data_IF_510892515768
#
_entry.id   IF_510892515768
#
_cell.length_a   1.000
_cell.length_b   1.000
_cell.length_c   1.000
_cell.angle_alpha   90.00
_cell.angle_beta   90.00
_cell.angle_gamma   90.00
#
_symmetry.space_group_name_H-M   'P 1'
#
loop_
_entity.id
_entity.type
_entity.pdbx_description
1 polymer ?
#
# COMPACT_ATOMS: atom_id res chain seq x y z
N UNK A 1 -6.17 -9.06 15.97
CA UNK A 1 -5.66 -9.70 14.65
C UNK A 1 -4.96 -11.01 15.61
N UNK A 2 -4.77 -12.05 15.11
CA UNK A 2 -4.35 -13.11 15.61
C UNK A 2 -2.51 -13.48 14.87
N UNK A 3 -1.74 -13.50 15.57
CA UNK A 3 -0.44 -13.50 15.25
C UNK A 3 0.43 -15.44 16.40
N UNK A 4 0.46 -16.13 15.21
CA UNK A 4 1.13 -17.43 15.13
C UNK A 4 2.24 -17.85 15.50
N UNK A 5 2.96 -18.15 15.94
CA UNK A 5 4.18 -19.29 15.84
C UNK A 5 3.79 -21.26 14.83
N UNK A 6 4.33 -21.00 13.42
CA UNK A 6 4.53 -22.95 13.09
C UNK A 6 5.44 -22.79 12.95
N UNK A 7 6.35 -24.10 13.27
CA UNK A 7 7.15 -24.87 12.93
C UNK A 7 6.88 -26.13 11.78
N UNK A 8 7.54 -26.28 10.90
CA UNK A 8 7.69 -27.11 10.21
C UNK A 8 8.09 -28.75 10.61
N UNK A 9 8.14 -29.82 9.96
CA UNK A 9 8.37 -30.87 10.50
C UNK A 9 9.70 -30.93 11.28
N UNK A 10 10.93 -30.42 10.20
CA UNK A 10 11.83 -30.31 9.67
C UNK A 10 12.74 -29.92 10.71
N UNK A 11 12.25 -28.17 10.58
CA UNK A 11 12.49 -27.16 10.93
C UNK A 11 11.67 -26.27 12.04
N UNK A 12 12.28 -25.76 13.24
CA UNK A 12 11.69 -25.40 14.51
C UNK A 12 12.44 -23.60 14.80
N UNK A 13 11.58 -22.94 14.82
CA UNK A 13 11.88 -21.72 15.26
C UNK A 13 12.59 -21.56 16.44
N UNK A 14 13.60 -20.96 16.28
CA UNK A 14 14.98 -20.81 17.96
C UNK A 14 14.01 -20.11 18.84
N UNK A 15 14.63 -19.71 19.83
CA UNK A 15 14.07 -18.83 20.99
C UNK A 15 12.67 -18.56 20.69
N UNK A 16 11.74 -19.08 20.99
CA UNK A 16 10.39 -18.95 20.69
C UNK A 16 9.83 -18.04 21.72
N UNK A 17 10.82 -18.05 23.11
CA UNK A 17 10.21 -16.70 24.10
C UNK A 17 10.78 -15.40 23.36
N UNK A 18 12.19 -15.14 22.76
CA UNK A 18 12.63 -14.32 22.44
C UNK A 18 11.77 -13.54 21.14
N UNK A 19 11.41 -14.28 20.72
CA UNK A 19 10.28 -14.08 19.08
C UNK A 19 9.36 -13.76 19.59
N UNK A 20 8.80 -14.10 20.44
CA UNK A 20 7.24 -13.64 20.69
C UNK A 20 7.10 -12.40 21.48
N UNK A 21 7.94 -11.94 22.60
CA UNK A 21 8.68 -10.91 22.88
C UNK A 21 9.00 -10.05 21.57
N UNK A 22 9.79 -10.27 20.93
CA UNK A 22 10.26 -9.44 19.72
C UNK A 22 8.47 -8.87 19.03
N UNK A 23 8.17 -10.07 18.90
CA UNK A 23 6.37 -9.99 17.88
C UNK A 23 5.59 -9.09 18.61
N UNK A 24 5.26 -8.93 19.72
CA UNK A 24 4.51 -8.20 20.77
C UNK A 24 4.58 -6.77 20.86
N UNK A 25 6.16 -6.13 20.61
CA UNK A 25 6.81 -5.48 20.61
C UNK A 25 6.51 -4.88 18.80
N UNK A 26 6.95 -5.69 17.96
CA UNK A 26 6.63 -5.20 16.82
C UNK A 26 5.27 -4.92 16.27
N UNK A 27 4.25 -5.46 16.41
CA UNK A 27 3.24 -5.73 16.65
C UNK A 27 2.26 -4.51 17.42
N UNK A 28 2.52 -4.39 18.66
CA UNK A 28 1.86 -3.56 19.71
C UNK A 28 2.17 -2.56 20.39
N UNK A 29 3.83 -3.20 20.84
CA UNK A 29 4.24 -1.89 22.17
C UNK A 29 4.86 -1.29 21.78
N UNK A 30 5.85 -1.63 20.88
CA UNK A 30 6.79 -0.47 20.30
C UNK A 30 6.07 0.67 19.88
N UNK A 31 6.88 2.25 20.04
CA UNK A 31 6.13 3.36 19.33
C UNK A 31 6.44 3.07 17.81
N UNK A 32 6.70 2.39 17.36
CA UNK A 32 6.77 2.10 16.07
C UNK A 32 6.14 0.98 15.06
N UNK A 33 5.65 0.59 16.11
CA UNK A 33 4.64 -1.02 16.36
C UNK A 33 3.50 -0.88 15.08
N UNK A 34 3.12 -1.89 14.22
CA UNK A 34 2.46 -1.42 13.23
C UNK A 34 0.74 -1.20 13.60
N UNK A 35 0.86 -1.72 14.66
CA UNK A 35 -0.82 -1.13 15.49
C UNK A 35 -0.73 0.57 15.60
N UNK A 36 0.43 1.24 16.11
CA UNK A 36 0.40 2.98 16.18
C UNK A 36 0.41 3.40 14.32
N UNK A 37 1.25 2.71 13.49
CA UNK A 37 1.10 2.79 12.24
C UNK A 37 -0.29 2.56 11.72
N UNK A 38 -0.83 1.98 11.86
CA UNK A 38 -1.95 1.67 11.44
C UNK A 38 -3.15 2.54 11.71
N UNK A 39 -2.92 3.01 12.98
CA UNK A 39 -3.66 3.50 14.06
C UNK A 39 -3.65 5.14 13.57
N UNK A 40 -2.68 5.73 13.17
CA UNK A 40 -1.97 6.75 12.73
C UNK A 40 -2.45 6.95 11.23
N UNK A 41 -2.25 5.97 10.12
CA UNK A 41 -2.57 5.66 8.83
C UNK A 41 -4.21 6.41 8.60
N UNK A 42 -5.30 5.58 9.82
CA UNK A 42 -6.50 5.62 10.21
C UNK A 42 -7.51 6.63 10.70
N UNK A 43 -6.65 7.44 10.63
CA UNK A 43 -6.98 8.49 12.05
C UNK A 43 -7.67 7.51 13.34
N UNK A 44 -7.49 6.44 13.69
CA UNK A 44 -8.06 5.68 14.36
C UNK A 44 -8.96 5.46 14.17
N UNK A 45 -9.39 4.77 12.95
CA UNK A 45 -10.80 4.46 12.35
C UNK A 45 -10.32 2.58 12.55
N UNK A 46 -8.79 2.43 12.29
CA UNK A 46 -8.32 0.97 12.38
C UNK A 46 -7.88 0.61 14.04
N UNK A 47 -7.94 -0.09 14.91
CA UNK A 47 -6.92 -0.08 16.26
C UNK A 47 -6.85 -1.69 16.35
N UNK A 48 -5.58 -2.01 16.33
CA UNK A 48 -5.05 -3.44 16.54
C UNK A 48 -4.82 -3.87 17.74
N UNK A 49 -4.63 -5.19 18.01
CA UNK A 49 -4.71 -6.03 19.39
C UNK A 49 -4.64 -7.68 19.18
N UNK A 50 -4.09 -8.26 19.97
CA UNK A 50 -3.73 -9.36 20.08
C UNK A 50 -5.48 -10.15 20.44
N UNK A 51 -5.69 -11.12 19.45
CA UNK A 51 -6.51 -12.07 19.55
C UNK A 51 -6.08 -13.01 20.74
N UNK A 52 -6.78 -13.15 21.88
CA UNK A 52 -6.61 -13.61 23.17
C UNK A 52 -5.44 -13.35 24.10
N UNK A 53 -4.99 -11.83 23.90
CA UNK A 53 -3.88 -10.83 24.50
C UNK A 53 -2.82 -11.62 24.27
N UNK A 54 -2.33 -12.49 23.30
CA UNK A 54 -1.23 -13.01 23.62
C UNK A 54 -0.80 -13.85 21.43
N UNK A 55 1.25 -14.15 21.44
CA UNK A 55 1.23 -14.37 20.69
C UNK A 55 0.71 -15.81 20.99
N UNK A 56 0.34 -16.60 20.45
CA UNK A 56 0.08 -18.14 19.97
C UNK A 56 1.22 -19.08 19.44
N UNK A 57 0.79 -20.14 19.90
CA UNK A 57 2.13 -21.49 19.32
C UNK A 57 3.04 -21.68 20.27
N UNK A 58 4.80 -22.11 19.78
CA UNK A 58 4.41 -22.78 17.97
C UNK A 58 3.89 -23.68 18.19
N UNK A 59 3.00 -24.32 16.80
CA UNK A 59 2.74 -25.51 16.73
C UNK A 59 3.21 -26.17 15.50
N UNK A 60 3.34 -27.44 15.57
CA UNK A 60 4.03 -27.62 14.18
C UNK A 60 3.16 -28.61 13.09
N UNK A 61 3.25 -28.59 12.15
CA UNK A 61 2.80 -28.99 10.75
C UNK A 61 4.05 -29.76 10.12
N UNK A 62 2.69 -31.52 10.08
CA UNK A 62 3.36 -32.23 9.82
C UNK A 62 3.62 -32.40 8.41
N UNK A 63 4.56 -31.62 7.81
CA UNK A 63 5.29 -31.39 6.71
C UNK A 63 6.47 -30.95 6.63
N UNK A 64 7.96 -31.44 6.08
CA UNK A 64 9.15 -30.99 5.85
C UNK A 64 9.00 -29.16 5.45
N UNK A 65 9.86 -28.37 6.03
CA UNK A 65 9.97 -27.19 5.22
C UNK A 65 10.10 -27.24 3.89
N UNK A 66 8.85 -26.28 3.21
CA UNK A 66 8.61 -26.35 1.92
C UNK A 66 7.88 -24.80 2.10
N UNK A 67 8.44 -24.21 0.75
CA UNK A 67 7.53 -22.56 0.34
C UNK A 67 5.96 -22.76 0.45
N UNK A 68 4.94 -23.66 0.92
CA UNK A 68 3.72 -24.02 0.74
C UNK A 68 3.31 -23.85 2.38
N UNK A 69 2.21 -22.25 1.88
CA UNK A 69 1.48 -21.66 3.00
C UNK A 69 0.38 -22.92 3.21
N UNK A 70 -0.68 -23.10 2.06
CA UNK A 70 -1.38 -23.92 2.97
C UNK A 70 -1.35 -24.84 3.58
N UNK A 71 -0.95 -25.55 4.38
CA UNK A 71 -0.76 -26.74 5.47
C UNK A 71 0.03 -26.00 6.92
N UNK A 72 0.48 -24.67 6.87
CA UNK A 72 0.56 -23.63 7.74
C UNK A 72 -0.52 -22.79 7.73
N UNK A 73 -1.19 -22.47 6.78
CA UNK A 73 -2.87 -21.96 7.14
C UNK A 73 -3.39 -22.78 8.13
N UNK A 74 -3.87 -24.01 7.31
CA UNK A 74 -4.44 -25.01 7.55
C UNK A 74 -4.70 -25.23 9.01
N UNK A 75 -3.27 -25.62 9.47
CA UNK A 75 -3.17 -25.83 11.13
C UNK A 75 -2.94 -24.81 12.22
N UNK A 76 -2.94 -23.33 11.92
CA UNK A 76 -3.62 -22.01 12.43
C UNK A 76 -4.73 -21.85 12.48
N UNK A 77 -5.14 -22.08 11.45
CA UNK A 77 -6.94 -22.03 11.64
C UNK A 77 -7.45 -22.93 12.89
N UNK A 78 -7.02 -24.18 12.89
CA UNK A 78 -7.40 -24.86 13.70
C UNK A 78 -7.05 -24.76 15.01
N UNK A 79 -5.59 -24.09 15.07
CA UNK A 79 -4.95 -23.60 16.67
C UNK A 79 -5.85 -22.81 17.27
N UNK A 80 -6.02 -21.70 16.36
CA UNK A 80 -7.31 -21.13 16.71
C UNK A 80 -8.58 -20.61 17.07
N UNK A 81 -9.27 -21.95 16.91
CA UNK A 81 -10.47 -22.22 16.84
C UNK A 81 -11.11 -22.19 18.09
N UNK A 82 -12.26 -21.16 17.97
CA UNK A 82 -13.01 -20.80 19.03
C UNK A 82 -12.27 -19.10 19.53
N UNK A 83 -11.13 -18.84 19.04
CA UNK A 83 -10.32 -17.55 18.95
C UNK A 83 -10.63 -16.63 17.73
N UNK A 84 -11.74 -15.42 18.16
CA UNK A 84 -11.97 -14.28 17.32
C UNK A 84 -11.04 -13.66 16.78
N UNK A 85 -10.48 -13.47 15.34
CA UNK A 85 -9.34 -11.89 15.21
C UNK A 85 -10.23 -12.41 13.84
N UNK A 86 -9.74 -10.55 13.27
CA UNK A 86 -9.67 -10.02 11.75
C UNK A 86 -9.13 -10.46 11.00
N UNK A 87 -7.50 -10.24 11.00
CA UNK A 87 -6.17 -10.31 10.98
C UNK A 87 -5.98 -12.03 11.47
N UNK A 88 -5.04 -12.70 10.30
CA UNK A 88 -4.21 -13.47 10.71
C UNK A 88 -2.30 -13.04 10.43
N UNK A 89 -1.89 -13.50 11.17
CA UNK A 89 -0.16 -13.61 10.51
C UNK A 89 0.13 -14.98 11.15
N UNK A 90 0.95 -15.61 10.14
CA UNK A 90 1.75 -16.91 10.64
C UNK A 90 2.88 -16.68 10.46
N UNK A 91 3.73 -16.69 11.48
CA UNK A 91 5.21 -16.99 11.51
C UNK A 91 6.03 -18.18 11.45
N UNK A 92 6.86 -18.42 10.62
CA UNK A 92 7.52 -19.25 10.64
C UNK A 92 8.77 -19.28 10.18
N UNK A 93 9.71 -20.38 10.11
CA UNK A 93 11.03 -20.41 10.38
C UNK A 93 11.94 -20.32 8.56
N UNK A 94 12.01 -19.62 8.16
CA UNK A 94 12.63 -19.65 6.94
C UNK A 94 13.26 -19.84 6.13
N UNK A 95 14.29 -20.59 7.29
CA UNK A 95 15.82 -20.77 6.99
C UNK A 95 15.65 -21.94 5.80
N UNK A 96 15.05 -22.98 5.78
CA UNK A 96 15.05 -24.20 5.04
C UNK A 96 13.53 -23.81 3.69
N UNK A 97 12.78 -23.33 4.41
CA UNK A 97 11.27 -23.30 3.46
C UNK A 97 11.72 -22.54 2.07
N UNK A 98 13.02 -21.61 2.15
CA UNK A 98 13.69 -21.24 1.07
C UNK A 98 12.69 -20.50 0.45
N UNK A 99 11.51 -19.42 0.88
CA UNK A 99 10.67 -18.57 0.15
C UNK A 99 11.59 -17.30 -0.63
N UNK A 100 11.42 -16.94 -1.63
CA UNK A 100 11.92 -16.11 -2.95
C UNK A 100 11.47 -14.77 -2.30
N UNK A 101 10.53 -14.52 -0.45
CA UNK A 101 9.98 -13.23 -0.29
C UNK A 101 10.12 -13.30 1.10
N UNK A 102 10.64 -12.02 1.40
CA UNK A 102 10.47 -11.74 3.37
C UNK A 102 9.22 -11.71 4.16
N UNK A 103 8.28 -11.49 3.12
CA UNK A 103 6.56 -11.42 3.34
C UNK A 103 5.68 -12.18 2.23
N UNK A 104 4.84 -12.54 2.97
CA UNK A 104 3.54 -12.78 1.47
C UNK A 104 1.96 -12.35 2.20
N UNK A 105 0.98 -12.00 1.45
CA UNK A 105 -0.47 -11.71 1.92
C UNK A 105 -1.30 -12.04 1.26
N UNK A 106 -2.50 -12.18 1.27
CA UNK A 106 -3.49 -12.13 0.65
C UNK A 106 -4.15 -10.48 -0.09
N UNK A 107 -4.11 -10.64 -1.24
CA UNK A 107 -5.09 -9.39 -1.86
C UNK A 107 -6.61 -9.08 -2.63
N UNK A 108 -7.42 -8.45 -2.09
CA UNK A 108 -6.95 -8.54 -0.61
C UNK A 108 -7.50 -9.81 0.05
N UNK A 109 -7.47 -9.98 1.85
CA UNK A 109 -7.99 -11.02 2.32
C UNK A 109 -7.46 -10.48 3.92
N UNK A 110 -7.09 -11.97 4.60
CA UNK A 110 -7.01 -11.43 5.68
C UNK A 110 -5.79 -12.35 6.23
N UNK A 111 -5.36 -12.78 5.89
CA UNK A 111 -4.02 -13.79 5.97
C UNK A 111 -2.63 -13.33 5.55
N UNK A 112 -1.85 -13.20 6.19
CA UNK A 112 -0.25 -13.22 5.81
C UNK A 112 0.98 -13.43 6.37
N UNK A 113 1.97 -13.90 5.55
CA UNK A 113 2.90 -15.17 6.13
C UNK A 113 4.49 -14.44 6.09
N UNK A 114 4.89 -14.62 7.29
CA UNK A 114 6.28 -14.32 7.58
C UNK A 114 7.72 -15.14 8.18
N UNK A 115 8.36 -15.50 7.49
CA UNK A 115 9.95 -16.04 7.90
C UNK A 115 10.13 -15.23 8.86
N UNK A 116 10.42 -15.83 9.61
CA UNK A 116 10.68 -14.96 11.13
C UNK A 116 12.38 -14.45 11.14
N UNK A 117 13.29 -14.72 9.88
CA UNK A 117 14.48 -13.82 9.73
C UNK A 117 14.27 -12.74 8.93
N UNK A 118 12.73 -12.68 8.81
CA UNK A 118 12.67 -11.22 7.47
C UNK A 118 11.32 -10.12 8.54
N UNK A 119 11.05 -10.76 9.92
CA UNK A 119 10.14 -9.49 10.16
C UNK A 119 10.67 -8.23 10.96
N UNK A 120 10.02 -7.16 10.71
CA UNK A 120 10.35 -5.93 10.94
C UNK A 120 9.22 -5.28 10.43
N UNK A 121 8.96 -3.97 11.46
CA UNK A 121 8.02 -3.18 10.42
C UNK A 121 7.15 -2.57 9.54
N UNK A 122 8.26 -2.73 8.62
CA UNK A 122 8.24 -2.45 7.53
C UNK A 122 7.43 -2.83 6.01
N UNK A 123 7.94 -4.25 6.53
CA UNK A 123 6.96 -5.57 5.86
C UNK A 123 5.93 -5.99 6.76
N UNK A 124 5.81 -5.85 7.95
CA UNK A 124 4.60 -6.19 8.52
C UNK A 124 3.58 -5.12 8.32
N UNK A 125 3.63 -3.79 7.94
CA UNK A 125 2.80 -2.84 6.85
C UNK A 125 3.09 -2.80 5.72
N UNK A 126 4.03 -3.67 4.93
CA UNK A 126 3.35 -3.41 3.64
C UNK A 126 2.36 -4.93 3.40
N UNK A 127 2.76 -5.80 4.03
CA UNK A 127 1.83 -7.28 4.07
C UNK A 127 0.35 -7.41 4.59
N UNK A 128 0.49 -6.38 5.86
CA UNK A 128 -1.22 -5.68 6.17
C UNK A 128 -1.58 -4.75 5.20
N UNK A 129 -1.00 -3.75 4.37
CA UNK A 129 -1.89 -3.18 3.16
C UNK A 129 -2.38 -4.11 1.99
N UNK A 130 -1.45 -5.38 1.78
CA UNK A 130 -1.98 -6.29 0.69
C UNK A 130 -3.21 -6.68 1.38
N UNK A 131 -3.53 -7.36 2.82
CA UNK A 131 -4.88 -7.30 3.24
C UNK A 131 -5.99 -6.21 2.78
N UNK A 132 -5.67 -5.27 3.42
CA UNK A 132 -6.48 -3.95 2.69
C UNK A 132 -6.97 -3.96 1.34
N UNK A 133 -6.95 -4.86 0.45
CA UNK A 133 -6.35 -5.06 -0.98
C UNK A 133 -5.79 -3.74 -1.68
N UNK A 134 -4.78 -3.37 -1.65
CA UNK A 134 -3.51 -2.37 -2.02
C UNK A 134 -2.59 -3.92 -2.77
N UNK A 135 -2.14 -3.34 -3.93
CA UNK A 135 -1.21 -4.02 -5.14
C UNK A 135 0.12 -3.46 -4.71
N UNK A 136 1.42 -3.77 -4.98
CA UNK A 136 2.52 -2.67 -5.20
C UNK A 136 2.00 -2.23 -5.91
N UNK A 137 2.83 -0.77 -5.24
CA UNK A 137 2.96 0.74 -5.81
C UNK A 137 3.67 0.74 -7.02
N UNK A 138 3.58 0.79 -7.77
CA UNK A 138 4.31 1.02 -9.07
C UNK A 138 4.49 2.24 -9.32
N UNK A 139 5.78 2.81 -10.11
CA UNK A 139 6.12 3.88 -10.73
C UNK A 139 5.87 3.75 -12.33
N UNK A 140 5.27 5.15 -13.47
CA UNK A 140 4.91 5.58 -14.10
C UNK A 140 5.78 6.31 -14.50
N UNK A 141 7.03 6.19 -15.95
CA UNK A 141 7.71 7.14 -15.90
C UNK A 141 7.36 7.43 -16.92
N UNK A 142 7.15 9.06 -17.03
CA UNK A 142 6.56 9.61 -18.35
C UNK A 142 7.48 10.99 -18.86
N UNK A 143 7.41 10.96 -20.02
CA UNK A 143 8.22 11.85 -20.89
C UNK A 143 8.08 13.68 -20.01
N UNK A 144 8.80 14.25 -19.76
CA UNK A 144 8.98 15.84 -18.92
C UNK A 144 7.33 16.83 -19.23
N UNK A 145 6.55 16.62 -18.46
CA UNK A 145 5.35 17.24 -18.35
C UNK A 145 4.20 16.91 -18.82
N UNK A 146 4.08 15.79 -19.26
CA UNK A 146 3.16 14.99 -19.40
C UNK A 146 2.65 13.35 -18.88
N UNK A 147 1.59 13.26 -19.06
CA UNK A 147 1.57 11.64 -18.14
C UNK A 147 0.88 10.52 -19.19
N UNK A 148 1.17 11.19 -20.66
CA UNK A 148 0.91 10.13 -21.78
C UNK A 148 2.11 9.51 -22.30
N UNK A 149 2.18 8.25 -23.09
CA UNK A 149 3.49 7.79 -23.45
C UNK A 149 4.02 7.11 -22.10
N UNK A 150 4.42 7.29 -21.27
CA UNK A 150 4.57 6.80 -19.93
C UNK A 150 5.37 4.82 -19.85
N UNK A 151 6.85 4.81 -19.72
CA UNK A 151 7.03 3.29 -19.12
C UNK A 151 6.37 3.16 -17.91
N UNK A 152 5.64 1.65 -18.52
CA UNK A 152 5.07 1.30 -17.27
C UNK A 152 5.79 0.26 -16.53
N UNK A 153 6.22 0.29 -14.99
CA UNK A 153 6.51 -1.35 -14.67
C UNK A 153 7.83 -0.89 -14.30
N UNK A 154 8.98 0.03 -14.45
CA UNK A 154 10.25 0.20 -13.96
C UNK A 154 10.02 1.05 -12.50
N UNK A 155 10.17 -0.02 -11.48
CA UNK A 155 10.35 -0.43 -10.10
C UNK A 155 9.04 0.38 -9.54
N UNK A 156 9.24 0.82 -8.43
CA UNK A 156 8.31 1.39 -7.27
C UNK A 156 8.48 3.16 -6.65
N UNK A 157 7.06 3.59 -6.17
CA UNK A 157 6.97 4.73 -6.07
C UNK A 157 8.05 4.93 -4.61
N UNK A 158 8.29 4.03 -4.10
CA UNK A 158 9.32 4.47 -2.66
C UNK A 158 8.95 5.38 -1.39
N UNK A 159 7.38 5.59 -2.16
CA UNK A 159 6.43 6.67 -1.24
C UNK A 159 5.39 5.67 -0.34
N UNK A 160 5.94 4.83 -0.17
CA UNK A 160 4.57 4.43 0.74
C UNK A 160 5.00 2.81 0.73
N UNK A 161 4.50 1.95 2.30
CA UNK A 161 4.81 0.41 2.52
C UNK A 161 4.87 -0.17 0.73
N UNK A 162 3.26 0.10 0.46
CA UNK A 162 3.32 -0.71 -0.91
C UNK A 162 4.15 -0.47 -2.20
N UNK A 163 5.00 0.34 -2.08
CA UNK A 163 6.19 0.89 -3.36
C UNK A 163 7.21 0.77 -2.56
N UNK A 164 7.65 -0.10 -1.64
CA UNK A 164 9.08 0.01 -0.66
C UNK A 164 9.64 1.41 -0.04
N UNK A 165 8.42 2.21 0.28
CA UNK A 165 8.98 3.36 1.14
C UNK A 165 9.18 3.14 2.81
N UNK A 166 9.27 1.69 3.15
CA UNK A 166 9.00 1.61 4.31
C UNK A 166 7.79 1.86 5.61
N UNK A 167 8.34 1.46 6.57
CA UNK A 167 6.94 1.64 7.90
C UNK A 167 7.19 3.48 8.35
N UNK A 168 8.06 4.16 8.01
CA UNK A 168 8.30 5.68 7.83
C UNK A 168 7.51 6.80 6.72
N UNK A 169 6.92 5.95 6.07
CA UNK A 169 6.46 6.67 5.16
C UNK A 169 4.69 5.90 4.88
N UNK A 170 3.58 6.61 5.17
CA UNK A 170 2.31 6.76 5.10
C UNK A 170 1.97 6.15 3.69
N UNK A 171 0.80 5.79 3.77
CA UNK A 171 -0.15 5.13 2.20
C UNK A 171 -0.61 6.85 1.86
N UNK A 172 -0.48 6.42 0.37
CA UNK A 172 -0.87 7.73 -0.27
C UNK A 172 -2.37 7.51 -0.66
N UNK A 173 -2.98 9.10 -1.19
CA UNK A 173 -4.22 9.38 -0.95
C UNK A 173 -5.59 8.36 -1.88
N UNK A 174 -4.51 7.07 -3.00
CA UNK A 174 -5.07 6.46 -3.74
C UNK A 174 -5.53 5.41 -2.86
N UNK A 175 -4.26 4.90 -1.94
CA UNK A 175 -4.60 3.64 -1.21
C UNK A 175 -6.05 3.80 0.42
N UNK A 176 -5.42 5.27 1.00
CA UNK A 176 -6.50 5.72 2.02
C UNK A 176 -7.76 5.72 1.44
N UNK A 177 -7.96 6.26 0.11
CA UNK A 177 -9.20 6.34 -0.62
C UNK A 177 -10.12 4.89 -0.94
N UNK A 178 -9.39 4.37 -0.95
CA UNK A 178 -9.63 2.37 -1.48
C UNK A 178 -10.12 2.23 -0.05
N UNK A 179 -9.42 2.16 0.88
CA UNK A 179 -10.06 2.32 2.40
C UNK A 179 -10.92 2.78 3.68
N UNK A 180 -11.44 3.64 2.34
CA UNK A 180 -12.15 4.97 2.95
C UNK A 180 -11.40 5.39 4.34
N UNK A 181 -10.18 5.55 5.02
CA UNK A 181 -9.60 6.30 5.69
C UNK A 181 -9.50 7.91 5.04
N UNK A 182 -8.91 7.95 3.99
CA UNK A 182 -8.98 9.64 3.57
C UNK A 182 -10.98 10.27 3.63
N UNK A 183 -11.43 10.74 4.28
CA UNK A 183 -12.39 11.30 4.42
C UNK A 183 -12.96 11.66 2.86
N UNK A 184 -14.07 12.24 2.40
CA UNK A 184 -14.65 12.48 1.60
C UNK A 184 -14.28 14.18 1.30
N UNK A 185 -14.89 14.73 2.17
CA UNK A 185 -14.77 16.30 2.99
C UNK A 185 -13.01 16.18 2.47
N UNK A 186 -12.49 15.96 2.63
CA UNK A 186 -10.78 16.13 2.20
C UNK A 186 -10.22 15.91 0.86
N UNK A 187 -10.90 15.14 -0.13
CA UNK A 187 -10.67 15.15 -1.60
C UNK A 187 -12.25 16.04 -2.32
N UNK A 188 -11.44 16.94 -3.18
CA UNK A 188 -11.97 17.31 -3.91
C UNK A 188 -11.87 17.06 -5.46
N UNK A 189 -12.94 17.61 -6.36
CA UNK A 189 -13.36 17.16 -7.75
C UNK A 189 -13.46 18.43 -8.45
N UNK A 190 -12.31 19.01 -8.76
CA UNK A 190 -12.82 20.23 -9.30
C UNK A 190 -13.29 20.39 -11.11
N UNK A 191 -14.71 20.68 -11.14
CA UNK A 191 -15.39 20.75 -12.58
C UNK A 191 -15.07 21.67 -13.40
N UNK A 192 -14.37 22.51 -13.26
CA UNK A 192 -13.30 23.71 -14.08
C UNK A 192 -12.31 24.20 -12.97
N UNK A 193 -11.15 24.87 -14.35
CA UNK A 193 -10.14 25.52 -13.96
C UNK A 193 -10.11 26.28 -11.86
N UNK A 194 -9.60 25.66 -10.99
CA UNK A 194 -9.60 25.91 -10.09
C UNK A 194 -8.02 26.15 -9.34
N UNK A 195 -7.61 26.38 -8.69
CA UNK A 195 -6.55 26.65 -7.52
C UNK A 195 -6.82 26.28 -6.19
N UNK A 196 -6.00 25.06 -5.77
CA UNK A 196 -6.50 24.25 -4.89
C UNK A 196 -5.64 24.39 -3.57
N UNK A 197 -5.62 24.83 -2.53
CA UNK A 197 -4.87 24.54 -1.61
C UNK A 197 -4.70 23.34 -0.77
N UNK A 198 -3.87 22.24 -1.04
CA UNK A 198 -3.57 20.98 -0.57
C UNK A 198 -2.78 21.27 1.05
N UNK A 199 -3.01 20.74 2.29
CA UNK A 199 -2.55 20.55 3.05
C UNK A 199 -2.29 19.36 2.82
N UNK A 200 -0.78 18.92 3.28
CA UNK A 200 -0.37 17.44 3.54
C UNK A 200 -1.20 16.60 4.04
N UNK A 201 -0.84 15.01 3.17
CA UNK A 201 -2.08 14.30 3.30
C UNK A 201 -2.14 13.47 4.95
N UNK A 202 -1.17 13.45 5.88
CA UNK A 202 -0.82 12.83 7.02
C UNK A 202 -0.65 14.02 8.15
N UNK A 203 -1.50 15.28 7.99
CA UNK A 203 -1.29 16.30 8.87
C UNK A 203 -2.34 15.94 10.16
N UNK A 204 -2.48 16.13 11.26
CA UNK A 204 -3.11 15.79 12.36
C UNK A 204 -4.68 15.81 12.07
N UNK A 205 -5.67 14.95 12.30
CA UNK A 205 -7.04 15.12 11.91
C UNK A 205 -7.74 16.73 12.45
N UNK A 206 -6.74 17.21 13.34
CA UNK A 206 -7.57 18.74 13.75
C UNK A 206 -7.24 19.42 12.61
N UNK A 207 -6.41 19.35 11.89
CA UNK A 207 -6.23 20.27 10.64
C UNK A 207 -7.45 20.27 9.88
N UNK A 208 -7.97 21.29 9.37
CA UNK A 208 -8.98 21.19 8.49
C UNK A 208 -8.30 21.20 7.02
N UNK A 209 -8.92 21.03 5.66
CA UNK A 209 -8.72 21.78 4.72
C UNK A 209 -8.80 20.08 3.83
N UNK A 210 -8.22 20.26 2.31
CA UNK A 210 -8.37 19.54 1.46
C UNK A 210 -7.15 18.72 1.41
N UNK A 211 -6.80 17.15 1.26
CA UNK A 211 -5.74 16.71 1.13
C UNK A 211 -4.93 15.99 0.07
N UNK A 212 -6.48 15.85 -1.09
CA UNK A 212 -6.19 15.03 -2.65
C UNK A 212 -7.15 15.49 -3.37
N UNK A 213 -6.42 15.77 -4.61
CA UNK A 213 -7.60 16.55 -5.66
C UNK A 213 -7.49 14.94 -6.20
N UNK A 214 -8.85 14.69 -6.63
CA UNK A 214 -9.32 13.58 -7.58
C UNK A 214 -9.71 13.83 -8.48
N UNK A 215 -9.40 13.78 -10.06
CA UNK A 215 -9.87 14.14 -11.38
C UNK A 215 -9.91 12.77 -12.58
N UNK A 216 -11.60 12.83 -13.22
CA UNK A 216 -11.58 11.11 -13.77
C UNK A 216 -10.65 11.82 -15.03
N UNK A 217 -10.12 11.20 -15.82
CA UNK A 217 -9.43 10.97 -16.76
C UNK A 217 -10.28 10.28 -18.26
N UNK A 218 -10.77 10.44 -19.48
CA UNK A 218 -10.58 9.98 -20.31
C UNK A 218 -10.05 8.25 -20.34
N UNK A 219 -11.23 7.38 -21.01
CA UNK A 219 -10.84 5.97 -20.54
C UNK A 219 -11.92 5.38 -19.18
N UNK A 220 -11.70 6.13 -18.32
CA UNK A 220 -12.27 5.35 -16.69
C UNK A 220 -11.08 5.76 -15.48
N UNK A 221 -10.03 6.09 -16.24
CA UNK A 221 -9.17 6.54 -15.37
C UNK A 221 -8.78 7.25 -14.47
N UNK A 222 -8.27 7.64 -13.41
CA UNK A 222 -8.10 9.06 -12.35
C UNK A 222 -6.90 9.66 -11.98
N UNK A 223 -7.01 10.55 -11.98
CA UNK A 223 -5.87 11.51 -11.58
C UNK A 223 -5.90 11.86 -10.67
N UNK A 224 -4.71 11.49 -9.50
CA UNK A 224 -5.17 11.55 -7.80
C UNK A 224 -3.59 12.65 -7.37
N UNK A 225 -4.12 13.23 -7.13
CA UNK A 225 -2.82 14.67 -6.25
C UNK A 225 -2.31 14.71 -5.09
N UNK A 226 -1.84 14.63 -4.46
CA UNK A 226 -1.68 14.65 -2.94
C UNK A 226 -0.57 15.79 -2.46
N UNK A 227 -0.24 16.33 -1.25
CA UNK A 227 0.58 16.86 -1.15
C UNK A 227 1.66 16.18 0.28
N UNK A 228 2.70 15.76 -0.03
CA UNK A 228 3.46 14.78 1.62
C UNK A 228 4.41 16.14 2.09
N UNK A 229 4.93 15.90 3.13
CA UNK A 229 5.69 16.77 3.98
C UNK A 229 6.68 15.92 5.19
N UNK A 230 7.68 15.52 4.95
CA UNK A 230 8.04 15.21 6.39
C UNK A 230 8.25 15.81 7.53
N UNK A 231 8.31 14.62 8.58
CA UNK A 231 7.51 15.41 10.43
C UNK A 231 6.13 15.19 10.21
N UNK A 232 5.39 15.03 9.36
CA UNK A 232 3.80 15.28 9.30
C UNK A 232 3.49 13.93 9.70
N UNK A 233 3.13 13.47 10.65
CA UNK A 233 1.90 12.16 11.05
C UNK A 233 3.19 11.13 10.86
N UNK A 234 2.74 10.14 9.97
CA UNK A 234 3.84 9.19 9.30
C UNK A 234 4.41 9.16 8.70
N UNK A 235 4.76 10.63 8.12
CA UNK A 235 6.08 10.73 7.44
C UNK A 235 7.03 11.07 7.48
N UNK A 236 7.74 10.62 7.84
CA UNK A 236 8.94 10.76 8.63
C UNK A 236 9.95 10.32 7.39
N UNK A 237 9.80 9.45 6.76
CA UNK A 237 11.12 8.92 5.58
C UNK A 237 11.05 9.51 4.35
N UNK A 238 10.20 10.41 4.15
CA UNK A 238 9.83 10.82 2.56
C UNK A 238 10.04 11.68 2.33
N UNK A 239 10.91 12.53 1.02
CA UNK A 239 10.91 13.99 0.25
C UNK A 239 9.36 15.00 0.28
N UNK A 240 9.55 15.70 0.97
CA UNK A 240 8.55 16.92 0.77
C UNK A 240 8.12 17.41 -1.29
N UNK A 241 6.90 17.17 -0.93
CA UNK A 241 6.27 17.45 -2.57
C UNK A 241 5.13 17.06 -2.80
N UNK A 242 4.57 17.50 -4.35
CA UNK A 242 3.06 17.24 -4.57
C UNK A 242 3.51 15.86 -5.21
N UNK A 243 2.68 14.75 -5.17
CA UNK A 243 2.96 13.75 -5.82
C UNK A 243 1.83 13.57 -6.53
N UNK A 244 1.98 12.95 -8.02
CA UNK A 244 0.54 12.63 -8.88
C UNK A 244 0.36 10.87 -9.26
N UNK A 245 -0.86 10.90 -9.47
CA UNK A 245 -0.93 9.28 -9.36
C UNK A 245 -2.47 8.80 -10.27
N UNK A 246 -1.67 7.98 -11.05
CA UNK A 246 -2.45 7.45 -12.02
C UNK A 246 -3.35 6.57 -11.26
N UNK A 247 -4.73 6.21 -11.12
CA UNK A 247 -5.80 5.22 -10.61
C UNK A 247 -6.42 4.48 -12.19
N UNK A 248 -5.71 3.29 -12.15
CA UNK A 248 -5.94 2.72 -13.73
C UNK A 248 -7.55 2.08 -13.13
N UNK A 249 -8.65 2.53 -14.35
CA UNK A 249 -10.26 2.16 -14.53
C UNK A 249 -10.93 2.73 -12.68
N UNK A 250 -10.41 3.20 -12.44
CA UNK A 250 -10.66 3.93 -10.37
C UNK A 250 -10.06 3.18 -9.32
N UNK A 251 -9.24 2.07 -10.19
CA UNK A 251 -9.37 1.35 -8.76
C UNK A 251 -7.71 1.75 -8.02
N UNK A 252 -8.51 2.18 -6.98
CA UNK A 252 -7.42 3.13 -6.22
C UNK A 252 -6.54 2.37 -5.61
N UNK A 253 -6.81 1.25 -5.11
CA UNK A 253 -5.80 -0.21 -4.55
C UNK A 253 -4.34 -0.53 -5.36
N UNK A 254 -4.35 0.33 -7.37
CA UNK A 254 -3.76 -0.61 -7.66
C UNK A 254 -3.06 0.98 -8.62
N UNK A 255 -3.07 1.98 -7.98
CA UNK A 255 -2.50 3.14 -8.53
C UNK A 255 -1.32 3.32 -8.28
N UNK A 256 -0.45 3.79 -9.23
CA UNK A 256 0.81 4.46 -9.68
C UNK A 256 1.00 5.85 -9.73
N UNK A 257 2.37 5.51 -8.94
CA UNK A 257 2.96 6.98 -8.68
C UNK A 257 3.38 7.39 -10.59
N UNK A 258 3.34 8.70 -10.81
CA UNK A 258 3.46 9.30 -11.67
C UNK A 258 4.86 9.79 -11.82
N UNK A 259 6.05 9.68 -12.23
CA UNK A 259 7.38 10.66 -12.61
C UNK A 259 7.48 10.87 -13.67
N UNK A 260 7.17 12.61 -13.54
CA UNK A 260 7.58 13.38 -14.88
C UNK A 260 9.17 13.58 -14.71
N UNK A 261 10.12 13.22 -14.13
CA UNK A 261 11.29 13.80 -14.18
C UNK A 261 12.60 12.64 -14.69
N UNK A 262 12.53 12.18 -16.03
CA UNK A 262 12.65 10.92 -16.61
C UNK A 262 14.29 11.02 -17.18
N UNK A 263 14.85 11.86 -16.25
CA UNK A 263 16.27 11.97 -16.75
C UNK A 263 17.21 11.76 -15.44
N UNK A 264 16.33 11.43 -14.56
CA UNK A 264 17.20 11.09 -13.02
C UNK A 264 16.28 9.53 -13.16
N UNK A 265 17.72 8.71 -12.35
CA UNK A 265 17.11 7.28 -12.18
C UNK A 265 17.02 7.35 -10.45
N UNK A 266 17.20 8.48 -9.68
CA UNK A 266 16.65 8.86 -8.51
C UNK A 266 14.87 8.47 -8.45
N UNK A 267 14.32 7.50 -7.64
CA UNK A 267 13.60 6.82 -7.32
C UNK A 267 12.55 7.58 -6.44
N UNK A 268 13.78 8.35 -5.79
CA UNK A 268 13.12 9.66 -4.68
C UNK A 268 12.79 10.89 -5.56
N UNK A 269 12.41 11.42 -6.64
CA UNK A 269 12.45 12.47 -7.26
C UNK A 269 11.11 12.81 -8.09
N UNK A 270 10.31 11.55 -7.91
CA UNK A 270 8.86 11.76 -8.68
C UNK A 270 7.86 12.64 -8.16
N UNK A 271 8.07 13.54 -7.26
CA UNK A 271 7.78 15.02 -6.94
C UNK A 271 7.62 16.14 -8.15
N UNK A 272 6.52 16.86 -8.45
CA UNK A 272 6.35 17.54 -9.26
C UNK A 272 6.64 18.97 -8.63
N UNK A 273 7.78 19.48 -9.07
CA UNK A 273 8.77 21.02 -8.92
C UNK A 273 7.67 22.05 -8.60
N UNK A 274 7.89 23.08 -7.57
CA UNK A 274 7.33 23.90 -7.99
C UNK A 274 7.86 24.94 -8.99
N UNK A 275 6.88 25.86 -9.60
CA UNK A 275 6.50 26.11 -11.36
C UNK A 275 6.39 25.14 -12.28
N UNK A 276 6.81 23.73 -11.94
CA UNK A 276 6.27 23.18 -13.10
C UNK A 276 4.90 22.45 -13.40
N UNK A 277 4.45 21.79 -14.22
CA UNK A 277 3.41 21.42 -14.59
C UNK A 277 3.26 20.08 -14.93
N UNK A 278 2.27 19.25 -14.52
CA UNK A 278 2.07 18.39 -15.74
C UNK A 278 0.74 18.06 -16.43
N UNK A 279 0.63 17.24 -17.40
CA UNK A 279 -0.45 17.30 -18.45
C UNK A 279 -1.11 16.04 -18.63
N UNK A 280 -2.10 15.68 -18.72
CA UNK A 280 -3.01 14.31 -18.69
C UNK A 280 -4.41 15.03 -19.76
N UNK A 281 -4.29 14.52 -21.19
CA UNK A 281 -5.25 15.02 -21.72
C UNK A 281 -5.69 16.58 -21.65
N UNK A 282 -6.99 16.99 -21.44
CA UNK A 282 -7.57 18.23 -21.47
C UNK A 282 -7.32 18.42 -19.48
N UNK A 283 -6.39 18.08 -18.61
CA UNK A 283 -6.20 17.79 -17.33
C UNK A 283 -4.82 19.17 -17.02
N UNK A 284 -4.60 19.82 -16.69
CA UNK A 284 -2.98 19.97 -15.84
C UNK A 284 -3.04 20.62 -14.65
N UNK A 285 -2.02 19.90 -14.17
CA UNK A 285 -1.69 19.92 -12.70
C UNK A 285 -0.35 20.91 -12.62
N UNK A 286 -0.45 21.68 -11.93
CA UNK A 286 0.35 22.77 -11.77
C UNK A 286 0.82 23.29 -10.36
N UNK A 287 2.32 22.89 -9.99
CA UNK A 287 2.69 23.20 -8.62
C UNK A 287 2.85 24.89 -8.24
N UNK A 288 1.93 25.66 -7.65
CA UNK A 288 2.25 27.02 -7.32
C UNK A 288 2.94 27.62 -6.88
N UNK A 289 2.97 26.96 -5.47
CA UNK A 289 3.48 27.29 -4.72
C UNK A 289 3.64 25.94 -3.19
N UNK A 290 4.91 25.49 -2.65
CA UNK A 290 4.86 24.37 -1.17
C UNK A 290 5.24 25.12 -0.32
N UNK A 291 4.70 25.05 0.93
CA UNK A 291 5.52 25.64 2.09
C UNK A 291 5.41 23.94 3.13
N UNK A 292 5.88 24.66 4.60
CA UNK A 292 5.85 23.53 5.54
C UNK A 292 4.42 22.66 5.56
N UNK A 293 3.75 23.25 5.37
CA UNK A 293 2.55 22.47 6.01
C UNK A 293 1.17 22.12 4.74
N UNK A 294 1.19 22.93 3.63
CA UNK A 294 0.49 23.16 2.66
C UNK A 294 1.40 23.24 1.02
N UNK A 295 0.78 23.30 -0.04
CA UNK A 295 0.88 23.49 -1.43
C UNK A 295 -0.40 24.16 -2.15
N UNK A 296 0.33 24.76 -2.76
CA UNK A 296 -1.28 25.41 -3.70
C UNK A 296 -0.57 25.00 -5.08
N UNK A 297 -1.66 24.16 -5.31
CA UNK A 297 -1.68 23.70 -6.52
C UNK A 297 -2.85 24.03 -7.58
N UNK A 298 -2.71 24.66 -8.73
CA UNK A 298 -3.53 24.82 -9.91
C UNK A 298 -4.42 23.47 -10.48
N UNK A 299 -5.16 23.35 -10.92
CA UNK A 299 -5.93 22.26 -11.83
C UNK A 299 -6.44 23.32 -13.11
N UNK A 300 -5.72 22.91 -14.10
CA UNK A 300 -6.30 23.52 -15.15
C UNK A 300 -7.04 22.28 -15.98
N UNK A 301 -8.48 22.61 -16.70
CA UNK A 301 -9.27 21.71 -17.17
C UNK A 301 -9.65 22.27 -18.93
N UNK A 302 -10.13 21.44 -19.84
CA UNK A 302 -10.44 21.95 -21.05
C UNK A 302 -9.07 23.37 -21.67
N UNK A 303 -9.65 23.95 -21.92
CA UNK A 303 -9.07 25.07 -22.45
C UNK A 303 -7.67 25.62 -21.86
N UNK A 304 -8.21 25.80 -20.83
CA UNK A 304 -7.05 26.41 -19.60
C UNK A 304 -6.36 25.16 -19.07
N UNK A 305 -6.45 24.39 -19.88
CA UNK A 305 -5.08 23.19 -19.43
C UNK A 305 -4.07 23.99 -19.87
N UNK A 306 -3.10 24.36 -19.07
CA UNK A 306 -1.66 24.84 -19.50
C UNK A 306 -0.86 23.93 -20.49
N UNK A 307 -0.34 24.08 -21.48
CA UNK A 307 0.45 23.09 -22.50
C UNK A 307 1.95 23.04 -21.66
N UNK A 308 1.99 21.63 -21.19
CA UNK A 308 3.25 21.17 -21.14
C UNK A 308 4.50 21.92 -21.51
N UNK A 309 5.52 22.42 -20.53
CA UNK A 309 6.36 23.46 -21.20
C UNK A 309 7.17 22.47 -22.59
N UNK A 310 7.68 23.12 -22.99
CA UNK A 310 8.55 22.68 -24.03
C UNK A 310 9.52 21.50 -23.79
N UNK A 311 9.41 20.32 -24.49
CA UNK A 311 10.67 19.55 -23.76
C UNK A 311 12.12 20.63 -23.73
N UNK A 312 12.46 20.57 -22.91
CA UNK A 312 13.76 20.76 -22.13
C UNK A 312 14.81 20.78 -23.12
N UNK A 313 14.84 22.69 -24.40
CA UNK A 313 16.11 22.17 -25.18
C UNK A 313 17.59 21.77 -24.32
N UNK A 314 17.77 20.60 -25.29
CA UNK A 314 19.29 20.01 -24.24
C UNK A 314 20.01 20.63 -23.87
N UNK A 315 20.94 20.83 -23.07
CA UNK A 315 21.39 21.41 -22.22
C UNK A 315 22.51 21.51 -23.14
N UNK A 316 22.90 22.84 -23.54
CA UNK A 316 23.82 23.02 -24.58
C UNK A 316 25.53 22.64 -23.61
N UNK A 317 25.48 21.91 -25.01
CA UNK A 317 27.15 21.32 -24.35
C UNK A 317 28.10 22.16 -24.13
N UNK A 318 28.63 22.47 -23.21
CA UNK A 318 29.73 23.16 -22.37
C UNK A 318 30.49 22.80 -22.88
N UNK A 319 30.94 22.82 -24.38
CA UNK A 319 32.73 22.64 -24.37
C UNK A 319 33.59 22.92 -23.35
N UNK A 320 33.84 21.52 -22.36
CA UNK A 320 34.78 22.15 -21.15
C UNK A 320 36.07 22.00 -21.58
N UNK A 321 36.58 22.80 -22.11
CA UNK A 321 38.59 23.26 -22.30
C UNK A 321 39.39 22.34 -21.40
N UNK A 322 39.63 21.61 -21.83
CA UNK A 322 40.64 20.43 -21.03
C UNK A 322 41.65 21.44 -20.20
N UNK A 323 41.55 20.95 -18.73
CA UNK A 323 42.74 21.54 -18.17
C UNK A 323 43.66 20.36 -17.37
N UNK A 324 44.98 20.52 -17.76
CA UNK A 324 45.82 19.26 -17.12
C UNK A 324 45.88 18.63 -16.10
N UNK A 325 45.96 17.32 -15.68
CA UNK A 325 45.82 16.70 -14.65
C UNK A 325 47.54 17.31 -13.84
N UNK A 326 47.22 17.82 -12.60
CA UNK A 326 47.95 17.20 -11.64
C UNK A 326 47.79 16.51 -10.36
N UNK A 327 48.84 14.85 -11.02
CA UNK A 327 49.18 14.31 -9.48
C UNK A 327 49.37 14.28 -8.16
N UNK A 328 49.22 14.03 -7.11
CA UNK A 328 49.79 13.19 -5.92
C UNK A 328 49.21 12.86 -5.01
N UNK A 329 49.34 11.38 -4.54
CA UNK A 329 49.83 11.31 -3.41
C UNK A 329 48.67 10.38 -1.82
N UNK A 330 48.70 8.99 -2.45
CA UNK A 330 48.34 8.23 -0.98
C UNK A 330 48.89 9.03 0.09
N UNK A 331 47.24 8.71 1.02
CA UNK A 331 47.95 8.50 2.84
C UNK A 331 46.68 7.28 3.39
N UNK A 332 47.58 6.56 4.26
CA UNK A 332 46.50 5.65 5.08
C UNK A 332 46.06 5.87 6.18
N UNK A 333 44.92 5.54 6.53
CA UNK A 333 44.77 5.73 7.96
C UNK A 333 43.61 4.70 8.61
N UNK A 334 44.38 4.24 9.56
CA UNK A 334 43.44 2.92 10.21
C UNK A 334 41.99 3.00 11.00
N UNK A 335 41.28 2.11 10.89
CA UNK A 335 40.35 1.67 11.67
C UNK A 335 39.35 1.90 12.74
N UNK A 336 37.79 2.09 12.88
CA UNK A 336 37.52 1.73 13.84
C UNK A 336 36.47 0.80 13.28
N UNK A 337 35.80 -0.48 14.30
CA UNK A 337 34.56 -0.89 13.94
C UNK A 337 33.19 -0.05 13.79
N UNK A 338 32.50 -0.37 12.21
CA UNK A 338 31.16 0.03 12.69
C UNK A 338 30.10 -1.07 13.37
N UNK A 339 28.88 -0.47 14.22
CA UNK A 339 28.00 -0.70 14.60
C UNK A 339 27.03 -1.39 13.54
N UNK A 340 26.86 -2.69 14.04
CA UNK A 340 25.94 -3.17 12.75
C UNK A 340 24.18 -2.47 12.68
N UNK A 341 24.11 -1.25 12.18
CA UNK A 341 22.56 -0.73 10.92
C UNK A 341 22.14 -1.33 10.33
N UNK A 342 21.33 -2.69 10.70
CA UNK A 342 20.81 -2.81 9.57
C UNK A 342 20.36 -2.26 8.39
N UNK A 343 20.89 -1.94 7.13
CA UNK A 343 20.51 -1.56 6.33
C UNK A 343 18.94 -1.49 5.61
N UNK A 344 18.29 -0.65 5.68
CA UNK A 344 16.65 -0.59 5.09
C UNK A 344 16.49 -1.00 3.89
N UNK A 345 17.52 -1.59 2.95
CA UNK A 345 17.69 -1.44 1.45
C UNK A 345 17.66 -2.96 1.06
N UNK A 346 18.02 -3.76 1.61
CA UNK A 346 18.26 -5.12 2.04
C UNK A 346 16.70 -5.79 1.91
N UNK A 347 15.39 -5.14 1.49
CA UNK A 347 14.33 -5.74 1.35
C UNK A 347 14.31 -6.12 0.29
N UNK A 348 14.80 -7.51 -0.71
CA UNK A 348 14.67 -7.80 -1.35
C UNK A 348 12.85 -7.85 -2.38
N UNK A 349 12.66 -6.92 -3.07
CA UNK A 349 11.46 -6.56 -3.36
C UNK A 349 11.86 -7.39 -4.73
N UNK A 350 10.82 -8.76 -4.55
CA UNK A 350 10.94 -9.72 -5.93
C UNK A 350 10.52 -8.72 -6.63
N UNK A 351 10.73 -9.36 -8.22
CA UNK A 351 10.26 -8.94 -9.40
C UNK A 351 9.09 -9.29 -9.64
N UNK A 352 7.73 -7.77 -9.61
CA UNK A 352 6.22 -8.38 -9.73
C UNK A 352 6.19 -9.66 -10.85
N UNK A 353 6.67 -9.89 -11.98
CA UNK A 353 6.62 -11.01 -12.73
C UNK A 353 6.43 -12.60 -12.12
N UNK A 354 6.60 -12.42 -10.85
CA UNK A 354 6.44 -13.77 -10.07
C UNK A 354 4.82 -13.46 -9.14
N UNK A 355 4.72 -12.89 -8.67
CA UNK A 355 3.39 -12.77 -8.07
C UNK A 355 1.86 -13.08 -8.67
N UNK A 356 1.74 -13.58 -10.23
CA UNK A 356 0.66 -13.20 -11.01
C UNK A 356 0.47 -15.09 -10.99
N UNK A 357 0.30 -16.00 -10.30
CA UNK A 357 0.30 -17.54 -10.33
C UNK A 357 -0.53 -17.85 -9.49
N UNK A 358 -1.58 -17.15 -8.99
CA UNK A 358 -2.61 -17.95 -7.88
C UNK A 358 -3.82 -17.67 -9.12
N UNK A 359 -4.48 -18.73 -9.63
CA UNK A 359 -5.75 -18.66 -10.53
C UNK A 359 -6.68 -18.73 -9.70
N UNK A 360 -8.34 -17.74 -9.79
CA UNK A 360 -9.34 -17.72 -9.28
C UNK A 360 -10.10 -19.00 -8.92
N UNK A 361 -10.61 -19.19 -7.56
CA UNK A 361 -11.04 -20.55 -7.63
C UNK A 361 -12.28 -20.53 -8.37
N UNK A 362 -12.55 -21.83 -9.39
CA UNK A 362 -13.34 -21.82 -10.08
C UNK A 362 -14.57 -22.59 -9.06
N UNK A 363 -15.63 -21.55 -9.47
CA UNK A 363 -17.22 -21.66 -8.37
C UNK A 363 -17.57 -23.27 -8.96
N UNK A 364 -17.82 -23.65 -7.71
CA UNK A 364 -18.07 -25.25 -7.78
C UNK A 364 -19.92 -25.13 -7.46
N UNK A 365 -20.52 -25.07 -8.89
CA UNK A 365 -21.62 -25.14 -9.30
C UNK A 365 -22.13 -26.55 -7.97
N UNK A 366 -22.92 -26.26 -7.31
CA UNK A 366 -23.84 -27.55 -6.70
C UNK A 366 -24.93 -27.90 -7.80
N UNK A 367 -25.16 -29.01 -8.02
CA UNK A 367 -26.30 -29.64 -9.10
C UNK A 367 -27.79 -29.45 -8.53
N UNK A 368 -28.74 -28.37 -9.10
CA UNK A 368 -30.24 -28.45 -8.97
C UNK A 368 -30.88 -29.51 -8.55
N UNK A 369 -31.27 -29.79 -7.68
CA UNK A 369 -32.21 -30.83 -7.47
C UNK A 369 -34.08 -30.47 -7.74
N UNK A 370 -34.09 -31.36 -9.32
CA UNK A 370 -35.43 -31.22 -9.70
C UNK A 370 -36.38 -31.65 -9.08
N UNK A 371 -37.46 -31.31 -8.26
CA UNK A 371 -38.85 -31.40 -7.60
C UNK A 371 -39.64 -31.45 -8.16
N UNK A 372 -40.04 -32.46 -9.09
CA UNK A 372 -41.72 -31.98 -9.67
C UNK A 372 -42.63 -32.60 -8.59
N UNK A 373 -44.01 -32.15 -8.43
CA UNK A 373 -45.45 -32.60 -8.15
C UNK A 373 -46.26 -31.64 -8.22
N UNK A 374 -47.18 -32.31 -9.69
CA UNK A 374 -48.46 -31.66 -9.81
C UNK A 374 -49.34 -32.08 -9.35
N UNK A 375 -50.00 -31.30 -9.68
CA UNK A 375 -52.03 -31.78 -9.47
C UNK A 375 -52.79 -31.81 -8.14
N UNK A 376 -53.67 -30.81 -7.68
CA UNK A 376 -55.36 -31.17 -7.64
C UNK A 376 -55.63 -32.24 -6.93
N UNK A 377 -56.51 -31.52 -5.53
CA UNK A 377 -57.89 -32.13 -5.70
C UNK A 377 -58.63 -31.43 -4.03
N UNK A 378 -59.51 -30.60 -3.84
CA UNK A 378 -60.26 -30.05 -3.17
C UNK A 378 -61.18 -31.00 -1.95
N UNK A 379 -60.97 -29.91 -0.91
CA UNK A 379 -61.85 -30.87 0.21
C UNK A 379 -62.07 -29.81 1.00
N UNK A 380 -63.54 -29.33 1.20
CA UNK A 380 -64.16 -28.53 2.63
C UNK A 380 -63.63 -28.48 4.10
N UNK A 381 -63.84 -28.10 4.79
CA UNK A 381 -64.06 -27.51 5.41
C UNK A 381 -64.34 -26.12 6.28
N UNK A 382 -65.47 -26.00 7.13
CA UNK A 382 -65.91 -24.85 6.95
C UNK A 382 -65.43 -23.62 8.49
N UNK A 383 -65.41 -22.58 8.66
CA UNK A 383 -65.83 -21.46 9.76
C UNK A 383 -66.69 -20.43 9.57
N UNK A 384 -67.80 -20.73 10.41
CA UNK A 384 -69.08 -19.82 11.29
C UNK A 384 -67.83 -18.65 11.84
N UNK A 385 -67.74 -17.54 11.78
CA UNK A 385 -68.09 -17.29 13.36
C UNK A 385 -68.62 -15.15 12.17
N UNK A 386 -69.58 -15.33 12.61
CA UNK A 386 -70.53 -14.30 12.90
C UNK A 386 -69.81 -12.67 13.26
N UNK A 387 -69.49 -11.09 12.57
CA UNK A 387 -70.09 -10.11 13.78
C UNK A 387 -70.54 -9.22 12.43
N UNK A 388 -72.09 -8.46 12.60
CA UNK A 388 -72.13 -7.28 12.07
C UNK A 388 -71.43 -5.72 11.55
N UNK A 389 -72.02 -5.02 10.73
CA UNK A 389 -72.70 -4.01 11.14
C UNK A 389 -73.49 -3.39 9.90
N UNK A 390 -74.48 -2.88 9.63
CA UNK A 390 -75.31 -2.10 9.53
C UNK A 390 -74.63 -1.06 8.87
N UNK A 391 -75.04 -0.04 7.86
CA UNK A 391 -76.91 0.14 7.38
C UNK A 391 -76.74 0.07 6.02
#
# INVERSE_FOLDING_TARGET
MAVILVNFSDQTIDDVPAVKEKLVDLFIENPDSVAKYHAAQSHGQRTMTLAGGKVHGPITVDVASKCDMKPLTAKAEAALEGIPYDDLAVIFPGAKADCAWGGLAEVPGKRSWYPVEHIGASTLAHELGHNLGFSHQGRDICPPGVVTGCRTGDGHSKRTPMGGGGSKTGYSAPELTKVKWLAADKVVTPAATANVELVALHAPGSVRGTRAVDLPLPGGDRLMVEYRVPGMGVDVGITQGVNVYRVPAGKYGSARIIDGSPQTTAEADNSVPVGSSLVANDISVTVVAAGATSAEVRIGIGPDAVAAPAKPSAPAKTTTSARPSSTSATSSTTSAPPSETVSEDDMIVMDPALAAAVPPEEDSQSPAYLVIAGAFVALLLGTLLVRRSRV
#
